data_IF_334920020199
#
_entry.id   IF_334920020199
#
_cell.length_a   1.000
_cell.length_b   1.000
_cell.length_c   1.000
_cell.angle_alpha   90.00
_cell.angle_beta   90.00
_cell.angle_gamma   90.00
#
_symmetry.space_group_name_H-M   'P 1'
#
loop_
_entity.id
_entity.type
_entity.pdbx_description
1 polymer ?
#
# COMPACT_ATOMS: atom_id res chain seq x y z
N UNK A 1 19.06 21.16 6.61
CA UNK A 1 17.82 21.10 6.67
C UNK A 1 17.70 22.13 5.19
N UNK A 2 17.86 20.88 3.97
CA UNK A 2 17.74 21.06 2.50
C UNK A 2 17.63 19.62 1.82
N UNK A 3 17.82 18.71 2.37
CA UNK A 3 17.61 17.68 1.40
C UNK A 3 16.94 16.10 1.47
N UNK A 4 15.79 16.88 1.77
CA UNK A 4 14.81 16.06 1.59
C UNK A 4 13.49 16.07 0.23
N UNK A 5 13.72 17.21 -0.11
CA UNK A 5 12.68 17.33 -1.11
C UNK A 5 13.26 16.68 -2.69
N UNK A 6 13.81 16.87 -3.11
CA UNK A 6 14.52 16.19 -4.49
C UNK A 6 14.30 15.16 -4.59
N UNK A 7 14.96 13.66 -3.84
CA UNK A 7 15.25 12.23 -3.75
C UNK A 7 13.25 11.92 -3.38
N UNK A 8 12.18 12.46 -2.80
CA UNK A 8 10.78 12.28 -2.75
C UNK A 8 10.62 12.58 -4.17
N UNK A 9 10.53 13.88 -4.97
CA UNK A 9 10.05 14.02 -6.33
C UNK A 9 10.77 12.87 -7.21
N UNK A 10 12.14 12.69 -7.35
CA UNK A 10 12.56 11.82 -8.35
C UNK A 10 12.08 10.24 -8.09
N UNK A 11 11.31 9.94 -6.88
CA UNK A 11 10.75 8.67 -7.25
C UNK A 11 9.63 8.72 -7.31
N UNK A 12 9.00 9.81 -6.98
CA UNK A 12 7.44 9.96 -8.16
C UNK A 12 7.76 9.79 -9.06
N UNK A 13 8.40 10.38 -10.01
CA UNK A 13 8.50 10.50 -11.37
C UNK A 13 8.73 8.85 -12.15
N UNK A 14 9.22 8.53 -11.03
CA UNK A 14 9.86 6.34 -11.53
C UNK A 14 7.87 5.88 -11.38
N UNK A 15 7.37 6.52 -10.51
CA UNK A 15 6.32 5.51 -9.88
C UNK A 15 5.12 5.96 -11.45
N UNK A 16 5.28 6.52 -12.33
CA UNK A 16 4.34 7.34 -13.16
C UNK A 16 4.56 7.46 -14.72
N UNK A 17 6.03 6.98 -15.25
CA UNK A 17 6.27 7.14 -16.49
C UNK A 17 5.59 6.19 -17.46
N UNK A 18 4.33 5.92 -17.37
CA UNK A 18 3.57 6.16 -18.77
C UNK A 18 2.87 6.84 -18.83
N UNK A 19 2.21 8.33 -19.12
CA UNK A 19 1.25 9.23 -18.97
C UNK A 19 0.60 8.98 -20.46
N UNK A 20 -0.30 8.60 -19.70
CA UNK A 20 -1.68 8.68 -20.81
C UNK A 20 -2.60 10.11 -20.37
N UNK A 21 -1.74 11.20 -20.81
CA UNK A 21 -2.21 12.37 -20.56
C UNK A 21 -4.14 12.80 -21.14
N UNK A 22 -5.07 12.36 -20.58
CA UNK A 22 -6.17 12.99 -21.28
C UNK A 22 -7.27 13.99 -20.21
N UNK A 23 -8.21 14.89 -20.15
CA UNK A 23 -8.33 16.29 -19.54
C UNK A 23 -9.80 15.89 -18.98
N UNK A 24 -9.86 16.00 -17.21
CA UNK A 24 -10.97 16.44 -16.91
C UNK A 24 -12.41 16.16 -16.95
N UNK A 25 -13.09 14.79 -15.47
CA UNK A 25 -13.53 16.03 -14.64
C UNK A 25 -12.56 15.54 -13.02
N UNK A 26 -12.83 16.73 -12.61
CA UNK A 26 -12.41 16.75 -10.65
C UNK A 26 -12.90 15.97 -9.71
N UNK A 27 -12.95 14.54 -10.32
CA UNK A 27 -14.08 13.52 -9.21
C UNK A 27 -13.24 12.67 -7.82
N UNK A 28 -12.06 12.94 -7.98
CA UNK A 28 -11.07 13.04 -6.72
C UNK A 28 -11.49 14.02 -5.58
N UNK A 29 -12.18 14.99 -5.96
CA UNK A 29 -12.06 15.96 -5.01
C UNK A 29 -13.72 15.68 -4.23
N UNK A 30 -14.05 14.74 -4.98
CA UNK A 30 -15.76 14.20 -4.13
C UNK A 30 -15.11 13.14 -3.50
N UNK A 31 -14.47 13.07 -3.05
CA UNK A 31 -14.30 12.34 -2.03
C UNK A 31 -13.83 12.72 -0.78
N UNK A 32 -14.18 12.13 0.63
CA UNK A 32 -14.15 12.95 1.43
C UNK A 32 -12.69 11.36 2.35
N UNK A 33 -11.82 12.25 3.02
CA UNK A 33 -11.14 11.07 3.95
C UNK A 33 -10.99 12.02 5.34
N UNK A 34 -11.42 11.74 6.36
CA UNK A 34 -10.82 12.10 7.47
C UNK A 34 -9.90 10.42 8.16
N UNK A 35 -9.01 10.81 8.39
CA UNK A 35 -7.73 10.52 9.19
C UNK A 35 -7.05 10.46 10.03
N UNK A 36 -6.69 10.20 11.44
CA UNK A 36 -6.51 11.30 12.57
C UNK A 36 -4.58 10.76 12.20
N UNK A 37 -4.47 12.05 12.21
CA UNK A 37 -2.59 12.45 11.83
C UNK A 37 -2.20 12.22 10.65
N UNK A 38 -3.01 12.40 9.49
CA UNK A 38 -2.75 12.76 8.47
C UNK A 38 -3.71 14.14 8.01
N UNK A 39 -2.66 14.52 7.40
CA UNK A 39 -3.33 16.36 6.64
C UNK A 39 -3.19 16.62 5.24
N UNK A 40 -4.19 16.76 4.62
CA UNK A 40 -3.79 16.91 3.56
C UNK A 40 -3.05 18.16 3.22
N UNK A 41 -2.33 17.89 2.27
CA UNK A 41 -1.61 18.80 1.44
C UNK A 41 -1.91 19.43 -0.11
N UNK A 42 -1.45 20.53 -0.72
CA UNK A 42 -1.88 20.96 -1.96
C UNK A 42 -2.26 20.24 -2.87
N UNK A 43 -3.26 19.94 -3.41
CA UNK A 43 -3.98 18.93 -4.53
C UNK A 43 -3.11 19.36 -5.99
N UNK A 44 -2.93 18.30 -6.95
CA UNK A 44 -2.50 18.87 -8.24
C UNK A 44 -3.86 17.83 -8.70
N UNK A 45 -4.02 18.04 -10.11
CA UNK A 45 -5.55 18.26 -10.94
C UNK A 45 -5.79 16.71 -10.90
N UNK A 46 -4.86 15.82 -10.96
CA UNK A 46 -5.43 13.61 -10.69
C UNK A 46 -4.86 13.53 -10.01
N UNK A 47 -4.20 14.18 -8.87
CA UNK A 47 -4.14 13.64 -7.39
C UNK A 47 -4.00 14.09 -6.01
N UNK A 48 -4.89 13.90 -5.55
CA UNK A 48 -4.98 14.40 -3.87
C UNK A 48 -3.79 13.68 -2.73
N UNK A 49 -2.96 14.50 -2.11
CA UNK A 49 -2.26 13.90 -1.05
C UNK A 49 -2.25 14.56 0.59
N UNK A 50 -2.24 13.15 0.78
CA UNK A 50 -1.48 13.62 2.23
C UNK A 50 -0.75 13.28 3.25
N UNK A 51 -0.38 14.02 4.13
CA UNK A 51 1.07 13.81 4.85
C UNK A 51 0.93 13.91 6.59
N UNK A 52 1.67 12.48 6.83
CA UNK A 52 1.56 12.30 8.40
C UNK A 52 2.85 13.10 8.88
N UNK A 53 3.09 13.51 10.34
CA UNK A 53 3.93 13.86 11.35
C UNK A 53 5.34 13.67 10.66
N UNK A 54 5.71 12.13 10.00
CA UNK A 54 6.73 11.51 9.94
C UNK A 54 7.12 11.80 8.31
N UNK A 55 6.47 12.45 7.22
CA UNK A 55 6.11 12.60 6.24
C UNK A 55 6.15 11.47 5.19
N UNK A 56 5.35 10.26 6.08
CA UNK A 56 4.63 9.33 4.79
C UNK A 56 3.89 10.07 4.13
N UNK A 57 3.33 9.48 3.38
CA UNK A 57 2.25 9.85 1.98
C UNK A 57 1.35 8.88 2.10
N UNK A 58 0.28 9.25 1.90
CA UNK A 58 -1.09 8.51 1.07
C UNK A 58 -1.67 9.84 0.15
N UNK A 59 -2.00 9.00 -1.07
CA UNK A 59 -2.64 9.46 -2.21
C UNK A 59 -3.90 8.92 -2.65
N UNK A 60 -4.58 9.51 -3.38
CA UNK A 60 -5.63 9.33 -4.22
C UNK A 60 -5.68 9.82 -5.29
N UNK A 61 -5.56 8.94 -6.39
CA UNK A 61 -6.01 9.10 -7.71
C UNK A 61 -7.06 8.61 -8.46
N UNK A 62 -7.76 8.93 -9.29
CA UNK A 62 -8.41 8.45 -9.99
C UNK A 62 -8.37 7.54 -11.45
N UNK A 63 -8.90 6.66 -11.84
CA UNK A 63 -8.52 5.66 -13.03
C UNK A 63 -9.96 5.84 -14.04
N UNK A 64 -10.03 6.75 -15.25
CA UNK A 64 -10.59 6.51 -16.04
C UNK A 64 -11.82 4.95 -16.47
N UNK A 65 -10.51 4.33 -17.13
CA UNK A 65 -10.05 3.17 -17.27
C UNK A 65 -9.51 1.92 -16.04
N UNK A 66 -11.11 1.82 -15.48
CA UNK A 66 -11.28 0.91 -14.23
C UNK A 66 -10.28 -0.08 -14.14
N UNK A 67 -9.45 -0.34 -13.27
CA UNK A 67 -8.56 -1.88 -13.07
C UNK A 67 -9.74 -2.80 -12.52
N UNK A 68 -9.53 -3.56 -14.04
CA UNK A 68 -10.31 -4.79 -13.61
C UNK A 68 -9.41 -6.07 -12.73
N UNK A 69 -9.69 -5.88 -11.91
CA UNK A 69 -9.09 -6.95 -10.99
C UNK A 69 -10.19 -7.86 -10.69
N UNK A 70 -9.21 -9.30 -10.89
CA UNK A 70 -10.54 -10.72 -10.62
C UNK A 70 -11.15 -10.31 -9.39
N UNK A 71 -12.10 -11.05 -10.35
CA UNK A 71 -13.76 -11.20 -9.14
C UNK A 71 -13.81 -12.46 -9.47
N UNK A 72 -14.39 -13.29 -8.81
CA UNK A 72 -14.67 -15.05 -8.43
C UNK A 72 -14.82 -15.40 -6.89
N UNK A 73 -15.48 -16.74 -6.94
CA UNK A 73 -14.86 -17.57 -5.83
C UNK A 73 -13.93 -17.38 -5.56
N UNK A 74 -12.50 -17.86 -4.32
CA UNK A 74 -11.57 -17.76 -4.08
C UNK A 74 -10.24 -16.57 -4.31
N UNK A 75 -9.11 -16.59 -3.33
CA UNK A 75 -8.57 -15.87 -3.67
C UNK A 75 -7.24 -15.60 -4.08
N UNK A 76 -7.21 -16.75 -4.95
CA UNK A 76 -6.16 -17.30 -5.87
C UNK A 76 -5.85 -16.18 -6.96
N UNK A 77 -6.40 -15.88 -7.63
CA UNK A 77 -6.72 -15.18 -9.04
C UNK A 77 -6.33 -13.53 -8.36
N UNK A 78 -7.01 -12.93 -7.49
CA UNK A 78 -6.98 -11.48 -6.86
C UNK A 78 -5.58 -11.80 -6.07
N UNK A 79 -4.42 -12.61 -5.59
CA UNK A 79 -3.23 -12.67 -4.74
C UNK A 79 -1.75 -12.48 -6.21
N UNK A 80 -2.45 -13.24 -6.91
CA UNK A 80 -1.60 -13.59 -8.67
C UNK A 80 -1.54 -12.04 -8.81
N UNK A 81 -2.79 -11.26 -8.88
CA UNK A 81 -3.17 -10.03 -9.97
C UNK A 81 -2.31 -8.94 -8.66
N UNK A 82 -2.28 -8.70 -7.01
CA UNK A 82 -1.69 -7.90 -6.85
C UNK A 82 -0.42 -8.37 -6.65
N UNK A 83 0.37 -9.63 -6.56
CA UNK A 83 1.67 -9.94 -7.11
C UNK A 83 2.51 -9.24 -8.28
N UNK A 84 1.72 -9.56 -9.32
CA UNK A 84 2.24 -8.85 -10.83
C UNK A 84 2.26 -7.93 -10.78
N UNK A 85 1.45 -6.76 -9.87
CA UNK A 85 1.45 -5.23 -10.01
C UNK A 85 2.89 -4.99 -8.69
N UNK A 86 2.52 -5.84 -7.31
CA UNK A 86 3.85 -5.76 -6.88
C UNK A 86 4.98 -6.17 -7.41
N UNK A 87 5.08 -6.90 -7.77
CA UNK A 87 6.61 -7.39 -8.91
C UNK A 87 6.91 -6.11 -9.82
N UNK A 88 6.04 -6.25 -10.66
CA UNK A 88 6.29 -4.83 -11.59
C UNK A 88 6.91 -3.85 -11.00
N UNK A 89 6.94 -3.37 -9.96
CA UNK A 89 7.15 -2.34 -8.76
C UNK A 89 8.57 -2.47 -8.62
N UNK A 90 8.81 -4.39 -8.56
CA UNK A 90 10.63 -4.54 -7.70
C UNK A 90 10.10 -4.99 -6.37
N UNK A 91 8.76 -5.03 -5.76
CA UNK A 91 8.43 -5.62 -4.54
C UNK A 91 7.68 -7.15 -4.24
N UNK A 92 7.90 -7.34 -2.75
CA UNK A 92 7.66 -8.69 -3.03
C UNK A 92 6.35 -8.36 -1.86
N UNK A 93 4.90 -9.26 -2.25
CA UNK A 93 3.63 -9.26 -1.87
C UNK A 93 3.47 -9.24 -0.72
N UNK A 94 3.12 -8.80 0.24
CA UNK A 94 2.97 -9.33 1.83
C UNK A 94 1.81 -9.59 2.19
N UNK A 95 0.05 -8.81 1.47
CA UNK A 95 -0.73 -9.15 1.98
C UNK A 95 -1.68 -9.12 0.71
N UNK A 96 -2.77 -9.28 0.11
CA UNK A 96 -3.76 -9.01 -0.64
C UNK A 96 -5.20 -10.09 -0.05
N UNK A 97 -6.00 -9.05 -0.64
CA UNK A 97 -8.03 -9.81 0.29
C UNK A 97 -8.07 -8.78 -0.64
N UNK A 98 -9.53 -9.34 -0.69
CA UNK A 98 -11.03 -8.70 -1.33
C UNK A 98 -11.00 -7.90 -0.07
N UNK A 99 -11.70 -6.81 -0.11
CA UNK A 99 -11.94 -5.47 0.75
C UNK A 99 -13.55 -5.35 0.77
N UNK A 100 -14.43 -5.54 1.81
CA UNK A 100 -16.22 -4.63 1.26
C UNK A 100 -15.77 -3.18 1.55
N UNK A 101 -16.11 -2.15 0.66
CA UNK A 101 -16.42 -0.77 0.77
C UNK A 101 -18.03 -0.22 0.85
N UNK A 102 -18.27 0.76 0.78
CA UNK A 102 -19.36 1.32 0.64
C UNK A 102 -19.76 1.83 -1.37
N UNK A 103 -18.92 1.60 -2.03
CA UNK A 103 -17.98 2.93 -2.60
C UNK A 103 -18.83 1.58 -3.99
N UNK A 104 -18.44 0.17 -3.71
CA UNK A 104 -18.21 -1.07 -4.28
C UNK A 104 -17.36 -2.12 -4.60
N UNK A 105 -16.95 -3.11 -5.37
CA UNK A 105 -16.16 -3.94 -5.03
C UNK A 105 -14.76 -3.38 -4.98
N UNK A 106 -14.03 -4.02 -3.91
CA UNK A 106 -12.69 -3.56 -3.33
C UNK A 106 -11.61 -4.78 -3.04
N UNK A 107 -10.62 -4.20 -3.83
CA UNK A 107 -9.23 -5.08 -3.27
C UNK A 107 -8.25 -3.95 -2.44
N UNK A 108 -7.42 -4.75 -1.75
CA UNK A 108 -6.31 -3.79 -0.32
C UNK A 108 -5.36 -5.26 -0.52
N UNK A 109 -3.98 -4.98 -0.92
CA UNK A 109 -2.94 -5.49 -0.66
C UNK A 109 -1.46 -4.50 -0.78
N UNK A 110 -0.68 -5.63 0.55
CA UNK A 110 0.51 -4.45 0.62
C UNK A 110 1.44 -5.32 0.22
N UNK A 111 2.76 -4.85 -0.40
CA UNK A 111 4.41 -5.08 -0.79
C UNK A 111 5.50 -3.79 -0.07
N UNK A 112 6.19 -5.24 -0.29
CA UNK A 112 7.31 -4.54 0.54
C UNK A 112 8.76 -4.39 -0.74
N UNK A 113 9.67 -3.25 -1.04
CA UNK A 113 10.61 -2.51 -1.17
C UNK A 113 11.94 -2.69 -0.74
N UNK A 114 13.03 -2.37 -1.25
CA UNK A 114 14.25 -1.96 -0.95
C UNK A 114 14.08 -0.71 -1.07
N UNK A 115 14.58 0.24 -0.14
CA UNK A 115 14.60 1.66 0.04
C UNK A 115 16.35 1.97 -1.15
N UNK A 116 15.92 2.92 -2.10
CA UNK A 116 17.39 2.55 -3.11
C UNK A 116 18.38 3.80 -2.31
N UNK A 117 18.19 4.41 -1.20
CA UNK A 117 19.16 5.06 -0.96
C UNK A 117 19.69 4.71 -0.05
N UNK A 118 19.01 3.54 1.02
CA UNK A 118 19.05 3.14 2.68
C UNK A 118 18.66 1.85 2.59
N UNK A 119 19.71 0.85 3.75
CA UNK A 119 19.57 -0.30 3.80
C UNK A 119 18.09 -0.57 4.35
N UNK A 120 17.19 0.17 4.38
CA UNK A 120 16.04 0.16 4.78
C UNK A 120 14.63 -0.09 3.81
N UNK A 121 13.68 -0.68 4.95
CA UNK A 121 12.40 -1.15 3.89
C UNK A 121 11.33 -0.27 3.82
N UNK A 122 10.77 -0.04 2.39
CA UNK A 122 9.76 0.59 1.95
C UNK A 122 8.26 0.03 2.01
N UNK A 123 7.20 0.19 2.66
CA UNK A 123 5.65 -0.71 2.81
C UNK A 123 5.17 0.14 1.75
N UNK A 124 4.20 -0.02 0.90
CA UNK A 124 2.84 0.13 0.05
C UNK A 124 1.67 -0.42 0.06
N UNK A 125 0.74 0.21 0.59
CA UNK A 125 -0.37 -0.18 0.69
C UNK A 125 -1.01 -0.13 -0.56
N UNK A 126 -1.82 -0.77 -1.04
CA UNK A 126 -3.29 0.01 -2.15
C UNK A 126 -4.29 -0.52 -2.28
N UNK A 127 -5.54 0.14 -2.00
CA UNK A 127 -6.77 -0.19 -1.93
C UNK A 127 -7.33 0.39 -2.94
N UNK A 128 -7.90 -0.62 -3.83
CA UNK A 128 -8.31 -0.08 -4.92
C UNK A 128 -9.66 -0.40 -5.31
N UNK A 129 -11.06 0.34 -5.62
CA UNK A 129 -12.13 0.55 -5.41
C UNK A 129 -12.87 0.60 -6.71
N UNK A 130 -13.51 -0.15 -7.10
CA UNK A 130 -14.30 0.21 -8.71
C UNK A 130 -15.73 0.79 -8.61
N UNK A 131 -15.66 1.62 -9.56
CA UNK A 131 -16.85 2.59 -9.06
C UNK A 131 -17.27 2.55 -10.55
N UNK A 132 -18.60 3.44 -10.77
CA UNK A 132 -19.41 3.45 -11.69
C UNK A 132 -18.18 3.76 -13.28
N UNK A 133 -17.41 4.71 -13.01
CA UNK A 133 -16.92 5.72 -14.03
C UNK A 133 -15.76 5.04 -14.02
N UNK A 134 -14.99 4.13 -13.22
CA UNK A 134 -13.62 3.67 -13.11
C UNK A 134 -13.21 3.16 -11.83
N UNK A 135 -12.34 3.78 -11.43
CA UNK A 135 -11.58 2.81 -10.23
C UNK A 135 -10.69 4.49 -9.24
N UNK A 136 -11.32 3.92 -8.11
CA UNK A 136 -10.27 5.21 -7.17
C UNK A 136 -9.21 4.28 -6.65
N UNK A 137 -8.06 4.91 -6.78
CA UNK A 137 -7.16 4.05 -5.89
C UNK A 137 -6.19 4.44 -5.17
N UNK A 138 -6.47 4.31 -3.68
CA UNK A 138 -5.61 4.51 -2.71
C UNK A 138 -4.04 3.89 -2.85
N UNK A 139 -3.26 4.84 -2.23
CA UNK A 139 -1.80 3.99 -2.15
C UNK A 139 -1.24 5.12 -0.98
N UNK A 140 -1.03 4.20 0.44
CA UNK A 140 -0.11 4.93 1.46
C UNK A 140 1.42 4.24 1.55
N UNK A 141 1.94 4.90 1.23
CA UNK A 141 3.61 4.69 1.43
C UNK A 141 4.60 4.79 2.62
N UNK A 142 5.10 4.25 3.33
CA UNK A 142 5.63 4.24 4.66
C UNK A 142 6.90 3.72 4.39
N UNK A 143 8.27 4.23 4.95
CA UNK A 143 9.64 3.98 4.74
C UNK A 143 9.66 3.80 6.57
N UNK A 144 11.47 2.86 6.48
CA UNK A 144 11.55 2.64 7.66
C UNK A 144 12.72 3.64 7.61
N UNK A 145 12.37 4.30 9.13
CA UNK A 145 12.93 5.53 9.43
C UNK A 145 14.11 5.65 10.88
N UNK A 146 15.19 5.58 11.46
CA UNK A 146 16.25 5.53 11.98
C UNK A 146 16.87 4.16 12.11
N UNK A 147 16.62 3.57 13.26
CA UNK A 147 17.20 1.54 13.10
C UNK A 147 16.18 1.14 12.38
N UNK A 148 16.47 0.54 10.75
CA UNK A 148 16.11 -0.28 9.80
C UNK A 148 16.65 -1.67 10.92
N UNK A 149 15.40 -2.72 10.64
CA UNK A 149 15.73 -3.88 10.97
C UNK A 149 15.88 -4.52 12.54
N UNK A 150 15.11 -3.51 13.10
CA UNK A 150 15.15 -3.58 14.67
C UNK A 150 13.37 -4.72 15.09
N UNK A 151 12.56 -4.61 14.56
CA UNK A 151 11.42 -5.58 13.95
C UNK A 151 12.18 -6.99 13.47
N UNK A 152 12.73 -7.35 12.63
CA UNK A 152 13.45 -8.03 12.26
C UNK A 152 14.24 -8.78 13.36
N UNK A 153 15.22 -8.13 13.76
CA UNK A 153 15.98 -8.71 14.68
C UNK A 153 15.38 -9.59 16.16
N UNK A 154 14.46 -8.30 16.69
CA UNK A 154 13.40 -8.36 17.80
C UNK A 154 12.59 -9.87 17.61
N UNK A 155 11.93 -9.82 16.44
CA UNK A 155 11.06 -11.49 16.16
C UNK A 155 12.35 -12.68 16.33
N UNK A 156 13.44 -12.42 15.29
CA UNK A 156 13.91 -13.42 14.87
C UNK A 156 14.79 -13.88 16.81
N UNK A 157 15.45 -13.04 17.60
CA UNK A 157 16.17 -13.59 18.83
C UNK A 157 14.47 -13.82 19.54
N UNK A 158 13.34 -13.69 19.16
CA UNK A 158 12.13 -13.90 20.37
C UNK A 158 12.14 -15.35 19.66
N UNK A 159 11.61 -15.94 18.39
CA UNK A 159 11.40 -16.65 17.83
C UNK A 159 12.40 -18.12 17.66
N UNK A 160 13.78 -17.56 17.77
CA UNK A 160 14.97 -18.56 17.90
C UNK A 160 15.15 -19.08 19.76
N UNK A 161 14.56 -18.08 20.49
CA UNK A 161 14.94 -18.32 21.90
C UNK A 161 13.82 -19.04 22.78
N UNK A 162 12.60 -18.76 21.46
CA UNK A 162 11.25 -19.50 22.12
C UNK A 162 11.24 -21.63 21.46
N UNK A 163 12.52 -21.57 20.71
CA UNK A 163 12.90 -22.92 19.43
C UNK A 163 11.56 -22.85 18.82
N UNK A 164 11.18 -21.65 17.89
CA UNK A 164 10.21 -21.69 17.02
C UNK A 164 11.05 -21.35 15.32
N UNK A 165 12.31 -21.05 15.91
CA UNK A 165 12.77 -21.05 14.52
C UNK A 165 14.52 -21.33 14.82
N UNK A 166 15.00 -21.82 14.03
CA UNK A 166 16.25 -22.97 13.94
C UNK A 166 17.06 -21.82 12.88
N UNK A 167 18.30 -21.91 12.88
CA UNK A 167 19.30 -21.80 12.21
C UNK A 167 18.65 -22.13 10.63
N UNK A 168 18.40 -23.21 10.20
CA UNK A 168 18.33 -23.73 9.10
C UNK A 168 16.66 -23.61 8.78
N UNK A 169 15.80 -23.33 9.14
CA UNK A 169 14.40 -22.76 9.43
C UNK A 169 14.52 -21.63 8.77
N UNK A 170 15.89 -20.37 9.37
CA UNK A 170 15.88 -19.26 9.28
C UNK A 170 16.46 -19.06 7.46
N UNK A 171 17.45 -19.56 7.14
CA UNK A 171 17.79 -19.83 5.87
C UNK A 171 16.89 -20.31 4.69
N UNK A 172 15.93 -21.16 5.21
CA UNK A 172 15.13 -21.38 4.08
C UNK A 172 13.76 -20.50 3.96
N UNK A 173 13.50 -20.45 4.92
CA UNK A 173 11.38 -20.24 5.00
C UNK A 173 11.61 -18.55 5.90
N UNK A 174 12.21 -17.67 6.46
CA UNK A 174 12.45 -16.78 6.59
C UNK A 174 12.09 -15.70 5.84
N UNK A 175 11.78 -15.79 4.32
CA UNK A 175 11.26 -14.68 3.58
C UNK A 175 11.04 -15.55 2.23
N UNK A 176 9.50 -15.37 1.98
CA UNK A 176 8.61 -16.30 0.88
C UNK A 176 7.68 -15.49 1.03
N UNK A 177 7.13 -15.90 -0.33
CA UNK A 177 5.54 -15.20 -0.77
C UNK A 177 4.75 -16.00 -0.19
N UNK A 178 3.91 -15.00 0.43
CA UNK A 178 2.65 -15.45 1.23
C UNK A 178 1.65 -16.59 0.73
N UNK A 179 1.85 -16.70 0.00
CA UNK A 179 0.68 -17.19 -1.14
C UNK A 179 0.90 -18.75 -1.93
N UNK A 180 2.13 -18.72 -2.32
CA UNK A 180 3.26 -19.14 -3.23
C UNK A 180 4.58 -19.69 -2.62
N UNK A 181 4.71 -20.75 -2.02
CA UNK A 181 6.37 -20.77 -1.04
C UNK A 181 7.20 -21.01 -2.15
N UNK A 182 7.26 -21.20 -3.62
CA UNK A 182 8.04 -21.62 -5.03
C UNK A 182 8.12 -20.68 -5.67
N UNK A 183 7.48 -19.40 -5.46
CA UNK A 183 7.67 -18.31 -6.13
C UNK A 183 9.05 -17.68 -6.60
N UNK A 184 9.56 -17.32 -7.30
CA UNK A 184 11.17 -16.95 -7.02
C UNK A 184 11.05 -15.52 -8.15
N UNK A 185 9.76 -14.83 -8.50
CA UNK A 185 9.96 -13.09 -9.82
C UNK A 185 10.65 -12.64 -8.54
N UNK A 186 10.86 -12.22 -7.73
CA UNK A 186 11.54 -11.16 -6.97
C UNK A 186 12.51 -11.05 -5.90
N UNK A 187 13.77 -10.70 -6.23
CA UNK A 187 14.59 -10.53 -5.16
C UNK A 187 14.41 -11.35 -3.19
N UNK A 188 14.78 -12.25 -2.58
CA UNK A 188 14.17 -12.81 -1.27
C UNK A 188 14.09 -11.83 -0.78
N UNK A 189 15.25 -10.45 -0.60
CA UNK A 189 14.97 -9.41 0.08
C UNK A 189 13.68 -8.92 0.30
N UNK A 190 13.28 -8.52 -0.53
CA UNK A 190 11.66 -8.15 -0.83
C UNK A 190 10.51 -8.90 -0.64
N UNK A 191 10.82 -10.30 -0.39
CA UNK A 191 9.34 -10.94 -0.12
C UNK A 191 9.06 -11.06 1.33
N UNK A 192 8.24 -11.25 1.64
CA UNK A 192 7.53 -11.02 3.08
C UNK A 192 8.34 -12.09 3.98
N UNK A 193 8.53 -11.61 4.95
CA UNK A 193 9.43 -12.10 6.25
C UNK A 193 8.47 -12.69 7.51
N UNK A 194 9.11 -13.37 7.96
CA UNK A 194 8.20 -13.94 9.19
C UNK A 194 7.69 -13.03 10.44
N UNK A 195 8.69 -11.64 10.36
CA UNK A 195 8.25 -10.59 11.23
C UNK A 195 7.26 -10.16 10.59
N UNK A 196 7.16 -10.21 9.16
CA UNK A 196 6.22 -9.14 8.59
C UNK A 196 4.97 -9.48 9.15
N UNK A 197 4.62 -10.76 10.10
CA UNK A 197 3.55 -11.43 10.07
C UNK A 197 2.19 -10.24 11.07
N UNK A 198 1.09 -9.78 11.12
CA UNK A 198 0.62 -8.90 11.60
C UNK A 198 0.40 -9.26 13.21
N UNK A 199 0.74 -10.31 13.80
CA UNK A 199 0.28 -10.36 15.41
C UNK A 199 1.62 -9.67 15.87
N UNK A 200 2.65 -9.57 15.02
CA UNK A 200 3.83 -8.40 16.00
C UNK A 200 3.11 -7.01 15.70
N UNK A 201 2.43 -6.56 14.93
CA UNK A 201 2.05 -5.17 14.65
C UNK A 201 2.02 -4.56 16.25
N UNK A 202 1.41 -5.24 17.73
CA UNK A 202 1.26 -4.38 18.37
C UNK A 202 2.10 -4.00 19.06
N UNK A 203 3.69 -4.59 19.45
CA UNK A 203 5.03 -4.75 19.48
C UNK A 203 5.51 -3.46 18.71
N UNK A 204 5.20 -3.43 17.47
CA UNK A 204 6.00 -2.26 16.34
C UNK A 204 4.89 -1.15 15.84
N UNK A 205 4.55 -0.76 17.49
CA UNK A 205 3.08 0.46 16.11
C UNK A 205 4.13 1.58 15.64
N UNK A 206 5.17 1.70 15.76
CA UNK A 206 5.95 3.45 15.33
C UNK A 206 5.99 2.31 13.61
N UNK A 207 6.52 0.52 13.71
CA UNK A 207 6.69 0.23 12.51
C UNK A 207 5.90 0.80 10.86
N UNK A 208 6.51 1.17 9.58
CA UNK A 208 6.42 1.42 9.34
C UNK A 208 5.19 0.58 8.36
N UNK A 209 5.37 -0.98 8.50
CA UNK A 209 4.12 -2.00 7.98
C UNK A 209 3.19 -1.67 9.01
N UNK A 210 3.29 -1.81 10.08
CA UNK A 210 2.11 -1.60 11.14
C UNK A 210 1.58 -0.19 10.92
N UNK A 211 2.06 0.67 10.26
CA UNK A 211 1.34 1.97 9.94
C UNK A 211 0.49 1.97 8.51
N UNK A 212 1.06 1.46 7.91
CA UNK A 212 0.45 0.98 6.65
C UNK A 212 -0.93 -0.04 6.43
N UNK A 213 -0.51 -1.04 7.48
CA UNK A 213 -1.83 -1.99 7.75
C UNK A 213 -3.34 -1.03 8.29
N UNK A 214 -2.72 -0.18 9.27
CA UNK A 214 -4.05 1.07 10.11
C UNK A 214 -4.16 1.67 9.39
N UNK A 215 -3.64 2.36 8.24
CA UNK A 215 -4.52 3.64 7.20
C UNK A 215 -5.20 2.03 6.01
N UNK A 216 -5.16 0.90 5.92
CA UNK A 216 -5.16 -0.05 5.04
C UNK A 216 -6.53 -0.61 5.43
N UNK A 217 -6.62 -0.71 6.79
CA UNK A 217 -7.68 -1.40 7.31
C UNK A 217 -9.47 0.49 8.20
N UNK A 218 -8.51 1.14 7.73
CA UNK A 218 -9.46 2.39 7.89
C UNK A 218 -9.68 2.93 6.83
N UNK A 219 -9.51 2.85 5.48
CA UNK A 219 -9.58 3.17 4.38
C UNK A 219 -11.27 3.15 3.96
N UNK A 220 -11.52 1.48 4.46
CA UNK A 220 -12.95 1.11 3.72
C UNK A 220 -13.97 2.13 4.61
N UNK A 221 -13.77 2.46 5.92
CA UNK A 221 -14.71 2.51 6.77
C UNK A 221 -14.59 4.54 6.38
N UNK A 222 -13.69 5.07 5.95
CA UNK A 222 -13.53 6.42 6.07
C UNK A 222 -13.80 6.91 4.66
N UNK A 223 -13.70 6.42 3.64
CA UNK A 223 -13.82 7.23 2.22
C UNK A 223 -15.42 6.63 1.93
N UNK A 224 -16.12 8.24 1.59
CA UNK A 224 -17.68 8.39 1.07
C UNK A 224 -16.72 9.73 0.16
N UNK A 225 -18.21 9.18 -1.04
CA UNK A 225 -18.41 10.68 -2.40
C UNK A 225 -19.17 11.69 -1.30
N UNK A 226 -18.68 12.67 -1.73
CA UNK A 226 -19.45 13.95 -1.16
C UNK A 226 -20.53 13.79 -1.72
N UNK A 227 -22.14 13.76 -1.10
CA UNK A 227 -23.36 13.66 -1.46
C UNK A 227 -24.00 15.45 -2.02
N UNK A 228 -23.12 16.31 -2.41
CA UNK A 228 -23.36 17.26 -2.48
C UNK A 228 -23.62 17.53 -4.09
N UNK A 229 -24.03 16.82 -5.38
CA UNK A 229 -23.93 17.07 -6.38
C UNK A 229 -24.94 16.30 -6.88
N UNK A 230 -25.66 15.37 -6.41
CA UNK A 230 -26.81 14.69 -6.56
C UNK A 230 -27.65 14.82 -7.15
N UNK A 231 -28.25 16.50 -6.51
CA UNK A 231 -29.78 17.12 -6.42
C UNK A 231 -29.43 18.17 -7.43
N UNK A 232 -28.31 18.62 -8.53
CA UNK A 232 -28.39 19.53 -9.64
C UNK A 232 -28.67 18.71 -10.95
N UNK A 233 -28.54 17.63 -11.28
CA UNK A 233 -28.98 17.33 -12.49
C UNK A 233 -30.27 17.08 -12.58
N UNK A 234 -31.70 17.31 -12.11
CA UNK A 234 -32.93 16.83 -12.15
C UNK A 234 -33.46 18.33 -12.61
N UNK A 235 -32.86 19.45 -12.87
CA UNK A 235 -33.43 20.74 -13.59
C UNK A 235 -32.46 20.95 -14.50
N UNK A 236 -32.61 20.52 -15.76
CA UNK A 236 -32.32 21.32 -16.97
C UNK A 236 -33.17 20.82 -18.08
#
# INVERSE_FOLDING_TARGET
LAFGEAAAMAWWNRLWCRRVFLPHIERSSLVRLTLPGWSEGPSDKDMRIWRDSEGDVLSLSFLEKGLDFPRGPGETNLRRWCREIAQSREGGLIEAQAMACGLGPSVGFIYKRTQVQNTGYVYTGMFITSVQLGSLVWTVVAGERGTSGLREAVVTADLMKAGKLTLEAYERCWAQDPYEPTYQGVDRIVLRFMSDDKNYDAQFPRHALSKVRRVMAALPENVCFDSQEASNSSRS
#
